data_IF_525967664938
#
_entry.id   IF_525967664938
#
_cell.length_a   1.000
_cell.length_b   1.000
_cell.length_c   1.000
_cell.angle_alpha   90.00
_cell.angle_beta   90.00
_cell.angle_gamma   90.00
#
_symmetry.space_group_name_H-M   'P 1'
#
loop_
_entity.id
_entity.type
_entity.pdbx_description
1 polymer ?
#
# COMPACT_ATOMS: atom_id res chain seq x y z
N UNK A 1 0.02 28.36 37.95
CA UNK A 1 1.43 26.68 37.68
C UNK A 1 0.81 25.51 37.79
N UNK A 2 0.97 24.77 36.78
CA UNK A 2 0.84 23.37 36.38
C UNK A 2 2.24 22.66 37.26
N UNK A 3 2.60 22.32 38.09
CA UNK A 3 3.84 21.15 38.46
C UNK A 3 2.76 19.59 38.18
N UNK A 4 3.78 19.47 36.63
CA UNK A 4 3.21 17.73 37.23
C UNK A 4 3.96 16.93 37.97
N UNK A 5 3.34 15.65 38.54
CA UNK A 5 3.65 14.68 39.70
C UNK A 5 4.45 13.99 38.91
N UNK A 6 5.84 13.14 39.32
CA UNK A 6 6.28 12.23 39.08
C UNK A 6 5.90 11.35 38.06
N UNK A 7 4.74 10.59 38.70
CA UNK A 7 4.07 9.55 37.63
C UNK A 7 3.24 10.15 36.50
N UNK A 8 2.78 11.22 36.15
CA UNK A 8 2.35 11.73 34.97
C UNK A 8 3.88 11.80 34.06
N UNK A 9 5.00 12.29 34.43
CA UNK A 9 6.38 12.46 33.96
C UNK A 9 6.32 10.84 33.21
N UNK A 10 6.59 9.79 34.01
CA UNK A 10 7.09 8.84 33.71
C UNK A 10 6.27 7.98 32.89
N UNK A 11 4.23 8.35 32.83
CA UNK A 11 3.74 8.07 32.00
C UNK A 11 3.93 8.63 30.42
N UNK A 12 4.42 9.94 30.81
CA UNK A 12 4.70 10.73 29.01
C UNK A 12 5.97 9.90 28.64
N UNK A 13 6.82 9.67 29.23
CA UNK A 13 7.87 9.05 28.76
C UNK A 13 8.33 7.70 28.25
N UNK A 14 7.66 6.88 29.13
CA UNK A 14 6.65 5.39 28.94
C UNK A 14 6.05 5.46 27.34
N UNK A 15 5.10 6.78 27.45
CA UNK A 15 4.56 6.58 26.17
C UNK A 15 4.83 6.80 25.00
N UNK A 16 5.91 7.85 25.01
CA UNK A 16 6.92 7.82 24.36
C UNK A 16 7.81 7.25 23.37
N UNK A 17 8.47 6.49 24.64
CA UNK A 17 9.27 5.10 24.24
C UNK A 17 8.80 4.17 23.44
N UNK A 18 7.71 4.00 24.22
CA UNK A 18 6.55 2.48 23.38
C UNK A 18 6.56 3.55 22.20
N UNK A 19 5.94 4.86 21.84
CA UNK A 19 5.41 5.35 20.03
C UNK A 19 7.35 4.99 19.36
N UNK A 20 8.45 5.39 19.76
CA UNK A 20 9.81 5.70 19.33
C UNK A 20 9.88 4.34 19.01
N UNK A 21 9.87 3.53 19.41
CA UNK A 21 10.51 1.98 19.43
C UNK A 21 9.92 1.64 18.09
N UNK A 22 11.78 1.26 17.78
CA UNK A 22 11.74 0.99 16.21
C UNK A 22 10.68 0.21 15.58
N UNK A 23 10.36 -0.83 15.82
CA UNK A 23 9.51 -1.75 15.45
C UNK A 23 7.46 -0.72 15.04
N UNK A 24 7.82 0.02 15.79
CA UNK A 24 6.47 1.26 16.01
C UNK A 24 6.62 1.87 15.28
N UNK A 25 8.11 1.86 14.35
CA UNK A 25 8.45 3.17 13.25
C UNK A 25 8.59 2.58 11.80
N UNK A 26 8.04 1.30 12.11
CA UNK A 26 7.90 0.40 10.79
C UNK A 26 6.97 0.88 9.70
N UNK A 27 7.32 1.04 8.89
CA UNK A 27 6.30 1.40 7.66
C UNK A 27 5.60 0.12 6.76
N UNK A 28 4.31 -0.10 6.71
CA UNK A 28 4.53 -1.29 5.80
C UNK A 28 3.41 -1.19 4.64
N UNK A 29 3.12 -1.28 3.31
CA UNK A 29 2.74 -1.08 2.41
C UNK A 29 1.26 -1.97 2.47
N UNK A 30 0.48 -0.62 2.28
CA UNK A 30 -1.52 -1.33 1.68
C UNK A 30 -1.08 -1.74 0.38
N UNK A 31 -2.13 -3.21 -0.09
CA UNK A 31 -2.48 -3.81 -1.17
C UNK A 31 -3.36 -3.05 -1.89
N UNK A 32 -4.06 -2.52 -1.51
CA UNK A 32 -4.61 -2.07 -1.70
C UNK A 32 -4.34 -0.38 -2.98
N UNK A 33 -4.41 0.59 -1.81
CA UNK A 33 -3.55 1.67 -2.24
C UNK A 33 -2.30 2.14 -2.73
N UNK A 34 -1.45 1.03 -2.01
CA UNK A 34 -0.08 1.18 -2.41
C UNK A 34 0.77 2.21 -1.77
N UNK A 35 -0.21 2.82 -0.38
CA UNK A 35 0.68 3.72 0.88
C UNK A 35 1.39 2.91 1.66
N UNK A 36 2.31 3.61 2.35
CA UNK A 36 2.86 3.06 3.30
C UNK A 36 2.20 3.26 4.89
N UNK A 37 1.91 2.82 5.37
CA UNK A 37 1.41 3.46 6.70
C UNK A 37 2.47 2.65 8.13
N UNK A 38 1.73 3.37 8.99
CA UNK A 38 2.42 2.44 10.83
C UNK A 38 2.32 1.28 10.88
N UNK A 39 2.66 0.26 11.21
CA UNK A 39 2.17 -1.55 11.63
C UNK A 39 1.10 -1.54 12.52
N UNK A 40 0.63 -0.44 13.53
CA UNK A 40 -0.55 -0.27 13.81
C UNK A 40 -1.94 0.02 13.43
N UNK A 41 -1.50 1.00 12.37
CA UNK A 41 -2.39 1.00 10.89
C UNK A 41 -3.15 0.29 9.86
N UNK A 42 -2.62 -1.15 10.14
CA UNK A 42 -2.63 -1.92 9.23
C UNK A 42 -2.50 -3.42 9.83
N UNK A 43 -3.95 -4.30 9.16
CA UNK A 43 -4.67 -5.25 9.15
C UNK A 43 -4.14 -6.19 8.29
N UNK A 44 -3.66 -7.33 8.64
CA UNK A 44 -3.47 -8.37 7.91
C UNK A 44 -4.68 -9.72 7.91
N UNK A 45 -5.19 -9.60 6.20
CA UNK A 45 -6.53 -9.75 5.90
C UNK A 45 -6.30 -11.05 5.23
N UNK A 46 -7.16 -12.54 5.21
CA UNK A 46 -7.34 -13.12 4.34
C UNK A 46 -8.22 -12.91 3.24
N UNK A 47 -7.51 -13.33 1.76
CA UNK A 47 -8.54 -12.71 1.11
C UNK A 47 -10.53 -13.36 1.13
N UNK A 48 -10.17 -14.33 1.60
CA UNK A 48 -11.60 -14.63 1.91
C UNK A 48 -12.94 -13.90 2.86
N UNK A 49 -11.61 -13.07 3.37
CA UNK A 49 -12.79 -11.91 4.05
C UNK A 49 -13.23 -10.74 3.86
N UNK A 50 -13.00 -10.40 2.10
CA UNK A 50 -13.14 -9.35 1.66
C UNK A 50 -13.47 -9.46 0.24
N UNK A 51 -14.54 -8.65 -0.09
CA UNK A 51 -14.69 -8.90 -1.55
C UNK A 51 -14.00 -8.12 -2.54
N UNK A 52 -12.85 -9.15 -2.93
CA UNK A 52 -11.58 -8.75 -3.95
C UNK A 52 -12.34 -8.43 -5.58
N UNK A 53 -14.10 -8.35 -5.77
CA UNK A 53 -14.14 -8.52 -6.94
C UNK A 53 -13.82 -6.79 -7.38
N UNK A 54 -14.37 -5.92 -6.04
CA UNK A 54 -14.48 -4.70 -6.23
C UNK A 54 -13.46 -3.85 -6.91
N UNK A 55 -12.04 -4.89 -6.54
CA UNK A 55 -10.76 -4.64 -6.53
C UNK A 55 -10.06 -4.88 -8.60
N UNK A 56 -11.44 -4.85 -9.30
CA UNK A 56 -11.16 -5.29 -10.45
C UNK A 56 -10.99 -4.27 -11.28
N UNK A 57 -10.35 -3.82 -12.40
CA UNK A 57 -10.26 -3.27 -13.34
C UNK A 57 -10.71 -4.05 -14.73
N UNK A 58 -12.06 -4.26 -14.82
CA UNK A 58 -12.05 -4.82 -16.44
C UNK A 58 -11.79 -3.58 -17.72
N UNK A 59 -10.96 -2.31 -17.43
CA UNK A 59 -11.15 -1.56 -18.65
C UNK A 59 -9.67 -1.67 -19.00
N UNK A 60 -8.57 -1.92 -18.05
CA UNK A 60 -7.33 -2.42 -18.27
C UNK A 60 -6.81 -3.69 -19.33
N UNK A 61 -5.98 -3.08 -20.34
CA UNK A 61 -6.16 -4.05 -21.22
C UNK A 61 -5.48 -5.56 -20.33
N UNK A 62 -5.59 -6.54 -21.21
CA UNK A 62 -4.84 -7.58 -20.61
C UNK A 62 -3.35 -7.66 -20.66
N UNK A 63 -3.03 -7.51 -21.72
CA UNK A 63 -1.58 -7.28 -22.04
C UNK A 63 -0.64 -6.64 -21.00
N UNK A 64 -1.02 -5.87 -20.18
CA UNK A 64 -0.94 -4.74 -19.35
C UNK A 64 -1.42 -5.18 -17.40
N UNK A 65 -2.17 -6.45 -17.45
CA UNK A 65 -1.84 -6.46 -16.14
C UNK A 65 -0.67 -7.09 -15.92
N UNK A 66 -0.65 -7.23 -14.07
CA UNK A 66 -0.05 -7.20 -13.48
C UNK A 66 0.67 -9.13 -13.16
N UNK A 67 1.51 -9.34 -14.03
CA UNK A 67 2.00 -10.48 -14.32
C UNK A 67 3.42 -10.93 -13.28
N UNK A 68 3.35 -10.32 -11.98
CA UNK A 68 4.45 -10.24 -10.84
C UNK A 68 3.25 -11.33 -10.01
N UNK A 69 2.54 -11.37 -9.94
CA UNK A 69 1.82 -12.50 -9.23
C UNK A 69 0.26 -13.45 -9.23
N UNK A 70 0.24 -14.50 -9.15
CA UNK A 70 -1.32 -15.03 -9.68
C UNK A 70 -2.88 -14.62 -9.19
N UNK A 71 -2.68 -13.79 -10.44
CA UNK A 71 -4.34 -12.49 -10.54
C UNK A 71 -5.61 -13.89 -9.99
N UNK A 72 -5.13 -14.92 -10.91
CA UNK A 72 -6.63 -15.81 -11.01
C UNK A 72 -7.00 -15.98 -9.13
N UNK A 73 -6.03 -16.15 -8.95
CA UNK A 73 -6.00 -16.99 -7.19
C UNK A 73 -6.35 -15.36 -6.47
N UNK A 74 -6.16 -14.40 -6.72
CA UNK A 74 -6.74 -13.14 -6.40
C UNK A 74 -7.85 -12.48 -6.94
N UNK A 75 -8.99 -13.66 -7.56
CA UNK A 75 -9.89 -13.42 -7.96
C UNK A 75 -9.67 -12.02 -9.47
N UNK A 76 -8.93 -12.11 -10.04
CA UNK A 76 -8.05 -10.84 -10.98
C UNK A 76 -8.36 -9.79 -10.50
N UNK A 77 -8.29 -9.51 -9.11
CA UNK A 77 -8.20 -7.81 -8.44
C UNK A 77 -6.60 -7.48 -8.58
N UNK A 78 -6.60 -6.47 -8.74
CA UNK A 78 -5.57 -5.40 -8.54
C UNK A 78 -4.74 -5.16 -7.91
N UNK A 79 -3.98 -5.60 -7.08
CA UNK A 79 -3.13 -5.75 -5.73
C UNK A 79 -1.65 -5.38 -5.96
N UNK A 80 -0.97 -4.43 -4.65
CA UNK A 80 0.48 -4.67 -4.55
C UNK A 80 1.17 -5.60 -3.85
N UNK A 81 2.15 -6.17 -5.12
CA UNK A 81 2.57 -7.05 -4.73
C UNK A 81 3.92 -6.89 -3.41
N UNK A 82 4.12 -5.84 -2.93
CA UNK A 82 4.81 -6.07 -1.86
C UNK A 82 3.87 -6.02 -0.34
N UNK A 83 2.58 -6.06 -0.61
CA UNK A 83 2.19 -6.26 0.52
C UNK A 83 1.15 -7.73 0.53
N UNK A 84 1.66 -8.13 -0.40
CA UNK A 84 1.17 -9.89 -0.12
C UNK A 84 2.22 -10.83 0.42
N UNK A 85 1.64 -11.60 1.31
CA UNK A 85 2.72 -12.78 2.05
C UNK A 85 2.70 -13.69 0.89
N UNK A 86 1.91 -14.04 0.09
CA UNK A 86 2.25 -15.44 -1.14
C UNK A 86 1.69 -14.72 -2.26
N UNK A 87 2.62 -14.84 -3.63
CA UNK A 87 2.17 -14.53 -4.71
C UNK A 87 1.47 -15.45 -5.75
N UNK A 88 1.64 -16.67 -4.84
CA UNK A 88 1.36 -18.07 -5.85
C UNK A 88 -0.27 -18.47 -5.58
N UNK A 89 -0.63 -18.53 -3.66
CA UNK A 89 -1.23 -18.89 -3.34
C UNK A 89 -1.67 -18.11 -2.68
N UNK A 90 -3.21 -18.40 -2.38
CA UNK A 90 -4.19 -17.42 -1.05
C UNK A 90 -4.08 -16.99 -0.13
N UNK A 91 -2.73 -16.15 0.43
CA UNK A 91 -2.48 -15.93 1.22
C UNK A 91 -2.57 -14.55 2.15
N UNK A 92 -2.26 -14.07 3.18
CA UNK A 92 -2.71 -13.16 3.43
C UNK A 92 -2.18 -11.74 2.56
N UNK A 93 -2.99 -10.66 2.91
CA UNK A 93 -2.49 -9.28 2.44
C UNK A 93 -2.61 -8.57 3.62
N UNK A 94 -1.73 -7.44 4.08
CA UNK A 94 -1.34 -6.24 4.79
C UNK A 94 -2.49 -5.17 3.85
N UNK A 95 -3.54 -4.60 4.80
CA UNK A 95 -4.57 -3.73 4.22
C UNK A 95 -4.85 -2.49 5.37
N UNK A 96 -4.51 -1.32 5.10
CA UNK A 96 -5.03 0.22 6.03
C UNK A 96 -6.32 -0.17 6.27
N UNK A 97 -6.47 0.34 7.82
CA UNK A 97 -7.19 0.50 7.80
C UNK A 97 -8.57 1.40 7.59
N UNK A 98 -8.56 2.36 6.82
CA UNK A 98 -9.23 2.90 5.90
C UNK A 98 -10.02 2.02 4.80
N UNK A 99 -9.16 1.42 3.87
CA UNK A 99 -8.74 0.60 2.69
C UNK A 99 -10.04 -0.25 3.67
N UNK A 100 -9.72 -0.99 4.36
CA UNK A 100 -10.33 -2.43 5.08
C UNK A 100 -11.33 -1.93 5.52
N UNK A 101 -11.96 -0.99 6.18
CA UNK A 101 -12.99 -0.52 6.31
C UNK A 101 -14.13 -0.13 5.16
N UNK A 102 -13.92 0.45 4.38
CA UNK A 102 -14.33 0.61 3.15
C UNK A 102 -14.74 -1.02 2.27
N UNK A 103 -13.78 -1.70 2.24
CA UNK A 103 -14.21 -3.06 1.50
C UNK A 103 -15.02 -3.26 2.44
N UNK A 104 -15.05 -3.75 4.06
CA UNK A 104 -16.30 -4.24 4.60
C UNK A 104 -17.75 -3.64 4.60
N UNK A 105 -17.49 -2.71 3.95
CA UNK A 105 -18.94 -1.35 3.76
C UNK A 105 -19.08 -1.82 2.15
N UNK A 106 -18.30 -2.58 1.29
CA UNK A 106 -18.70 -3.19 0.14
C UNK A 106 -17.98 -1.78 -0.81
N UNK A 107 -17.77 -0.75 -0.51
CA UNK A 107 -17.10 0.49 -0.93
C UNK A 107 -15.63 0.15 -1.70
N UNK A 108 -15.78 0.83 -2.86
CA UNK A 108 -14.31 0.63 -3.50
C UNK A 108 -13.67 1.97 -2.77
N UNK A 109 -12.02 2.04 -2.51
CA UNK A 109 -11.57 2.99 -2.11
C UNK A 109 -11.10 3.83 -3.44
N UNK A 110 -11.10 5.27 -3.08
CA UNK A 110 -10.53 6.53 -4.42
C UNK A 110 -9.19 6.32 -4.74
N UNK A 111 -8.73 5.98 -3.60
CA UNK A 111 -7.14 5.46 -4.18
C UNK A 111 -6.69 4.30 -4.03
N UNK A 112 -7.21 3.37 -4.72
CA UNK A 112 -6.67 1.97 -5.10
C UNK A 112 -6.29 1.68 -6.42
N UNK A 113 -5.57 0.83 -6.28
CA UNK A 113 -4.67 0.96 -7.64
C UNK A 113 -5.26 0.30 -8.73
N UNK A 114 -6.90 -0.30 -8.55
CA UNK A 114 -7.76 -1.30 -9.58
C UNK A 114 -8.14 0.27 -9.95
N UNK A 115 -8.55 1.48 -9.18
CA UNK A 115 -9.06 2.74 -9.39
C UNK A 115 -8.30 3.54 -10.79
N UNK A 116 -7.64 2.91 -11.77
CA UNK A 116 -6.90 3.88 -12.49
C UNK A 116 -5.13 4.26 -11.72
N UNK A 117 -4.66 3.99 -11.11
CA UNK A 117 -3.62 4.23 -10.51
C UNK A 117 -2.54 2.83 -10.40
N UNK A 118 -2.56 2.07 -11.40
CA UNK A 118 -2.48 0.85 -11.38
C UNK A 118 -1.08 1.43 -12.82
N UNK A 119 0.51 1.74 -12.55
CA UNK A 119 1.16 2.03 -13.74
C UNK A 119 1.66 0.82 -14.69
N UNK A 120 1.47 -0.23 -14.31
CA UNK A 120 2.27 -1.42 -15.25
C UNK A 120 3.63 -1.20 -15.39
N UNK A 121 3.93 -0.81 -14.31
CA UNK A 121 5.65 -0.88 -14.45
C UNK A 121 6.81 -1.84 -14.61
N UNK A 122 6.18 -3.10 -14.22
CA UNK A 122 6.86 -4.50 -14.46
C UNK A 122 6.81 -5.04 -16.25
N UNK A 123 6.06 -4.16 -16.77
CA UNK A 123 5.84 -4.47 -18.81
C UNK A 123 6.43 -2.80 -19.24
N UNK A 124 7.07 -2.11 -18.68
CA UNK A 124 7.80 -0.90 -19.11
C UNK A 124 9.33 -1.71 -20.16
N UNK A 125 9.85 -1.01 -21.31
CA UNK A 125 10.30 -1.22 -21.82
C UNK A 125 11.97 -0.82 -20.70
N UNK A 126 12.90 -1.72 -20.92
CA UNK A 126 13.91 -1.60 -20.33
C UNK A 126 14.95 -0.48 -20.55
N UNK A 127 14.83 0.06 -21.38
CA UNK A 127 15.43 1.37 -21.77
C UNK A 127 14.62 2.51 -20.61
N UNK A 128 13.27 2.14 -20.69
CA UNK A 128 12.62 3.20 -19.91
C UNK A 128 12.48 2.92 -18.27
N UNK A 129 13.08 1.58 -17.77
CA UNK A 129 13.87 1.28 -16.07
C UNK A 129 14.24 1.66 -16.01
N UNK A 130 15.56 1.66 -16.82
CA UNK A 130 17.02 2.10 -16.80
C UNK A 130 16.75 3.72 -16.78
N UNK A 131 16.01 4.28 -17.14
CA UNK A 131 15.39 5.80 -17.14
C UNK A 131 15.25 6.40 -15.85
N UNK A 132 14.08 5.68 -15.20
CA UNK A 132 13.70 5.71 -13.73
C UNK A 132 14.58 5.28 -12.63
N UNK A 133 15.43 4.10 -13.34
CA UNK A 133 16.43 4.01 -12.30
C UNK A 133 17.61 4.92 -11.90
N UNK A 134 17.59 5.83 -12.82
CA UNK A 134 18.43 7.14 -12.87
C UNK A 134 18.02 8.09 -13.02
N UNK A 135 16.81 8.34 -12.58
CA UNK A 135 16.13 9.72 -12.15
C UNK A 135 15.95 10.20 -11.10
N UNK A 136 16.48 11.19 -10.72
CA UNK A 136 15.98 11.49 -9.22
C UNK A 136 14.66 11.77 -9.12
N UNK A 137 14.38 11.99 -7.83
CA UNK A 137 12.72 12.29 -7.42
C UNK A 137 12.87 13.70 -8.23
N UNK A 138 13.26 14.21 -7.52
CA UNK A 138 13.03 15.89 -8.56
C UNK A 138 12.88 15.63 -10.62
N UNK A 139 13.43 14.82 -10.81
CA UNK A 139 13.45 14.21 -12.66
C UNK A 139 11.94 14.26 -12.59
N UNK A 140 11.54 12.89 -11.78
CA UNK A 140 10.40 12.91 -11.81
C UNK A 140 8.97 13.61 -11.57
N UNK A 141 9.26 14.76 -10.43
CA UNK A 141 8.43 15.81 -10.52
C UNK A 141 8.42 16.71 -11.64
N UNK A 142 8.93 16.95 -11.93
CA UNK A 142 9.58 17.90 -13.42
C UNK A 142 8.57 17.33 -14.15
N UNK A 143 9.05 16.24 -14.40
CA UNK A 143 8.00 15.15 -16.09
C UNK A 143 6.37 15.38 -15.55
N UNK A 144 6.56 14.94 -14.51
CA UNK A 144 4.62 14.75 -14.16
C UNK A 144 3.98 15.97 -14.00
N UNK A 145 4.33 16.76 -13.59
CA UNK A 145 4.08 18.29 -13.23
C UNK A 145 2.91 17.78 -12.10
N UNK A 146 3.51 16.99 -11.32
CA UNK A 146 2.45 16.90 -9.91
C UNK A 146 3.52 16.03 -9.01
N UNK A 147 2.63 16.76 -7.63
CA UNK A 147 3.48 16.32 -6.39
C UNK A 147 2.66 15.22 -6.11
N UNK A 148 3.22 14.16 -6.78
CA UNK A 148 2.73 12.52 -6.63
C UNK A 148 3.55 12.34 -5.43
N UNK A 149 2.88 11.96 -4.24
CA UNK A 149 3.41 11.83 -2.65
C UNK A 149 4.19 10.30 -3.00
N UNK A 150 3.89 9.36 -3.74
CA UNK A 150 4.72 8.44 -4.00
C UNK A 150 4.30 7.61 -5.63
N UNK A 151 5.66 7.29 -6.32
CA UNK A 151 5.58 6.33 -7.40
C UNK A 151 5.19 4.70 -7.37
N UNK A 152 4.16 4.51 -6.96
CA UNK A 152 4.67 3.06 -6.35
C UNK A 152 4.96 1.83 -7.68
N UNK A 153 5.85 1.79 -7.90
CA UNK A 153 6.33 0.29 -8.44
C UNK A 153 7.22 -0.69 -7.54
#
# INVERSE_FOLDING_TARGET
PFIPDKQFMFDVIREWQDCMHPDSQCHHPCAICAQEFKAVDIASVHPDGVDLHLLRNNLILRDVLPSTYNLDVYNSAILYLKALDNRNFHGKMDICLSCHSLLQSNKLPVDTIANFQYYTYDKLPEDVHIAFANSSLFDLMLVVHACATRVSY
#
